data_IF_759126897753
#
_entry.id   IF_759126897753
#
_cell.length_a   1.000
_cell.length_b   1.000
_cell.length_c   1.000
_cell.angle_alpha   90.00
_cell.angle_beta   90.00
_cell.angle_gamma   90.00
#
_symmetry.space_group_name_H-M   'P 1'
#
loop_
_entity.id
_entity.type
_entity.pdbx_description
1 polymer ?
#
# COMPACT_ATOMS: atom_id res chain seq x y z
N UNK A 1 -22.81 2.72 -12.48
CA UNK A 1 -21.60 3.50 -12.17
C UNK A 1 -21.32 2.45 -10.59
N UNK A 2 -20.49 2.24 -10.37
CA UNK A 2 -20.23 1.61 -8.79
C UNK A 2 -20.16 2.91 -7.81
N UNK A 3 -20.30 3.87 -8.04
CA UNK A 3 -20.68 4.75 -7.12
C UNK A 3 -22.98 5.02 -6.97
N UNK A 4 -23.27 3.88 -7.81
CA UNK A 4 -24.66 3.70 -7.42
C UNK A 4 -24.44 2.29 -6.66
N UNK A 5 -23.87 1.29 -6.20
CA UNK A 5 -23.93 0.45 -5.10
C UNK A 5 -25.71 0.59 -4.23
N UNK A 6 -24.96 1.33 -3.63
CA UNK A 6 -26.30 1.63 -2.67
C UNK A 6 -28.08 1.60 -2.85
N UNK A 7 -28.22 2.89 -4.34
CA UNK A 7 -29.19 2.42 -4.76
C UNK A 7 -29.94 1.14 -5.73
N UNK A 8 -28.72 0.59 -6.31
CA UNK A 8 -28.96 -0.72 -6.92
C UNK A 8 -29.10 -1.96 -5.75
N UNK A 9 -28.95 -1.65 -4.04
CA UNK A 9 -29.22 -2.43 -3.49
C UNK A 9 -30.55 -2.49 -3.13
N UNK A 10 -31.11 -1.69 -2.90
CA UNK A 10 -32.75 -0.83 -2.46
C UNK A 10 -33.65 -1.08 -3.67
N UNK A 11 -32.96 -1.01 -4.84
CA UNK A 11 -33.91 -1.51 -6.23
C UNK A 11 -34.67 -2.74 -6.73
N UNK A 12 -35.84 -3.03 -6.61
CA UNK A 12 -36.54 -4.13 -7.00
C UNK A 12 -35.02 -4.97 -8.23
N UNK A 13 -35.50 -3.92 -9.18
CA UNK A 13 -34.09 -4.52 -10.26
C UNK A 13 -33.28 -3.91 -10.74
N UNK A 14 -31.87 -3.88 -10.61
CA UNK A 14 -30.74 -3.00 -11.01
C UNK A 14 -30.11 -3.82 -12.38
N UNK A 15 -29.55 -2.80 -13.24
CA UNK A 15 -29.03 -3.29 -14.55
C UNK A 15 -27.88 -2.61 -14.57
N UNK A 16 -26.45 -2.52 -14.96
CA UNK A 16 -25.52 -2.29 -15.41
C UNK A 16 -25.20 -2.52 -16.78
N UNK A 17 -24.85 -1.66 -17.32
CA UNK A 17 -24.72 -0.82 -19.01
C UNK A 17 -22.76 -1.19 -18.97
N UNK A 18 -22.75 -2.01 -19.71
CA UNK A 18 -21.07 -2.31 -20.45
C UNK A 18 -21.01 -2.11 -22.15
N UNK A 19 -20.37 -1.23 -22.46
CA UNK A 19 -21.12 -1.87 -23.91
C UNK A 19 -22.21 -1.43 -24.52
N UNK A 20 -22.37 -2.77 -25.23
CA UNK A 20 -23.82 -2.62 -25.80
C UNK A 20 -24.32 -3.58 -25.14
N UNK A 21 -24.04 -4.45 -23.91
CA UNK A 21 -24.80 -5.16 -22.69
C UNK A 21 -25.19 -4.75 -21.93
N UNK A 22 -26.07 -4.91 -21.30
CA UNK A 22 -26.91 -5.24 -20.06
C UNK A 22 -26.56 -6.43 -18.88
N UNK A 23 -26.18 -6.57 -17.26
CA UNK A 23 -25.97 -7.21 -16.84
C UNK A 23 -26.88 -6.99 -15.62
N UNK A 24 -27.57 -7.54 -15.08
CA UNK A 24 -27.98 -7.88 -13.89
C UNK A 24 -27.03 -7.61 -12.69
N UNK A 25 -27.33 -6.62 -11.77
CA UNK A 25 -26.45 -5.91 -10.91
C UNK A 25 -25.67 -7.01 -10.06
N UNK A 26 -26.50 -7.91 -9.74
CA UNK A 26 -26.34 -9.05 -8.68
C UNK A 26 -25.58 -10.22 -9.42
N UNK A 27 -25.68 -10.18 -10.57
CA UNK A 27 -25.04 -11.36 -11.10
C UNK A 27 -24.01 -10.77 -12.24
N UNK A 28 -23.40 -9.71 -12.05
CA UNK A 28 -22.14 -8.79 -12.81
C UNK A 28 -21.23 -9.17 -11.53
N UNK A 29 -19.96 -10.01 -12.29
CA UNK A 29 -18.51 -10.25 -11.92
C UNK A 29 -18.16 -9.66 -12.27
N UNK A 30 -17.36 -8.53 -11.96
CA UNK A 30 -15.96 -8.14 -12.26
C UNK A 30 -14.66 -9.17 -12.23
N UNK A 31 -14.12 -8.72 -13.85
CA UNK A 31 -13.28 -9.57 -14.34
C UNK A 31 -11.72 -9.04 -13.28
N UNK A 32 -10.47 -10.15 -13.29
CA UNK A 32 -9.70 -9.75 -12.20
C UNK A 32 -9.20 -8.29 -12.43
N UNK A 33 -8.75 -8.22 -13.98
CA UNK A 33 -8.54 -6.89 -14.41
C UNK A 33 -9.02 -5.79 -14.17
N UNK A 34 -10.02 -5.61 -13.99
CA UNK A 34 -11.11 -4.44 -13.36
C UNK A 34 -11.39 -4.84 -12.33
N UNK A 35 -11.14 -5.51 -11.18
CA UNK A 35 -11.14 -6.21 -9.56
C UNK A 35 -9.09 -5.34 -9.74
N UNK A 36 -8.52 -5.34 -10.25
CA UNK A 36 -7.08 -5.33 -10.10
C UNK A 36 -7.18 -3.30 -10.24
N UNK A 37 -7.37 -2.63 -11.24
CA UNK A 37 -7.70 -1.47 -11.97
C UNK A 37 -8.27 -0.81 -10.70
N UNK A 38 -9.63 -1.27 -10.56
CA UNK A 38 -10.00 -0.30 -9.36
C UNK A 38 -9.69 -0.39 -8.54
N UNK A 39 -8.83 -1.56 -8.00
CA UNK A 39 -8.08 -1.79 -6.36
C UNK A 39 -6.80 -0.56 -6.59
N UNK A 40 -5.99 0.15 -7.79
CA UNK A 40 -4.92 0.61 -7.90
C UNK A 40 -5.46 2.12 -8.29
N UNK A 41 -6.50 2.48 -9.20
CA UNK A 41 -6.81 3.14 -9.13
C UNK A 41 -8.15 4.19 -8.25
N UNK A 42 -7.63 3.95 -6.63
CA UNK A 42 -8.88 4.06 -5.65
C UNK A 42 -7.88 4.93 -4.59
N UNK A 43 -9.27 5.98 -4.20
CA UNK A 43 -8.06 6.84 -3.10
C UNK A 43 -7.68 6.02 -2.31
N UNK A 44 -7.73 5.07 -1.60
CA UNK A 44 -7.21 4.02 -0.48
C UNK A 44 -5.58 4.36 -1.32
N UNK A 45 -5.53 3.45 -2.55
CA UNK A 45 -4.04 3.35 -2.89
C UNK A 45 -3.23 4.45 -2.78
N UNK A 46 -4.11 5.63 -3.56
CA UNK A 46 -3.62 6.60 -3.66
C UNK A 46 -3.30 7.83 -2.67
N UNK A 47 -3.88 7.67 -1.21
CA UNK A 47 -3.59 8.09 0.29
C UNK A 47 -2.56 6.95 0.70
N UNK A 48 -2.27 5.90 0.18
CA UNK A 48 -1.43 5.20 0.65
C UNK A 48 -0.02 5.27 0.33
N UNK A 49 0.30 6.05 -1.26
CA UNK A 49 1.47 6.39 -1.90
C UNK A 49 1.47 7.50 -0.89
N UNK A 50 1.03 8.82 -1.21
CA UNK A 50 1.23 9.81 -0.21
C UNK A 50 1.63 9.62 1.07
N UNK A 51 0.80 8.76 1.86
CA UNK A 51 1.52 8.19 3.59
C UNK A 51 3.23 7.85 3.33
N UNK A 52 3.51 7.02 2.51
CA UNK A 52 4.57 6.34 2.22
C UNK A 52 5.45 7.19 1.77
N UNK A 53 5.42 8.58 0.91
CA UNK A 53 6.40 9.63 1.11
C UNK A 53 6.30 10.40 2.01
N UNK A 54 5.47 10.95 2.91
CA UNK A 54 5.20 11.51 4.14
C UNK A 54 6.21 10.53 5.32
N UNK A 55 5.99 9.09 5.05
CA UNK A 55 6.44 8.30 6.20
C UNK A 55 8.36 8.07 5.76
N UNK A 56 8.73 8.41 4.50
CA UNK A 56 10.19 8.54 4.02
C UNK A 56 10.79 9.87 4.47
N UNK A 57 10.32 11.01 4.72
CA UNK A 57 10.25 12.29 4.53
C UNK A 57 10.92 12.05 6.54
N UNK A 58 9.53 11.47 7.02
CA UNK A 58 9.72 11.90 8.74
C UNK A 58 10.85 10.99 8.98
N UNK A 59 11.00 9.79 8.76
CA UNK A 59 12.08 8.71 9.27
C UNK A 59 13.47 9.99 8.76
N UNK A 60 13.82 10.59 7.91
CA UNK A 60 14.64 11.33 7.79
C UNK A 60 15.23 12.45 8.85
N UNK A 61 13.97 12.81 8.81
CA UNK A 61 14.17 14.14 9.84
C UNK A 61 13.94 13.89 11.64
N UNK A 62 13.32 12.24 11.45
CA UNK A 62 13.37 11.83 12.95
C UNK A 62 14.65 11.10 13.46
N UNK A 63 15.66 10.72 12.15
CA UNK A 63 16.61 10.14 12.40
C UNK A 63 17.82 11.15 12.42
N UNK A 64 17.82 12.68 11.62
CA UNK A 64 18.42 13.44 12.07
C UNK A 64 18.45 13.83 13.44
N UNK A 65 17.03 13.91 13.97
CA UNK A 65 16.78 14.33 15.27
C UNK A 65 17.59 13.53 16.42
N UNK A 66 16.88 11.66 16.08
CA UNK A 66 17.98 11.32 16.84
C UNK A 66 19.50 11.49 17.59
N UNK A 67 19.85 11.69 16.19
CA UNK A 67 21.34 11.89 15.69
C UNK A 67 21.84 12.78 16.72
N UNK A 68 21.06 13.78 17.19
CA UNK A 68 21.40 14.88 18.17
C UNK A 68 22.29 14.54 19.60
N UNK A 69 20.74 13.50 19.77
CA UNK A 69 20.96 12.97 21.61
C UNK A 69 21.71 11.70 21.15
N UNK A 70 21.75 10.56 20.11
CA UNK A 70 22.60 9.51 19.88
C UNK A 70 24.02 9.79 18.80
N UNK A 71 24.97 9.67 19.43
CA UNK A 71 26.57 9.65 18.70
C UNK A 71 26.26 8.94 18.16
N UNK A 72 25.81 7.84 17.48
CA UNK A 72 26.21 6.66 16.38
C UNK A 72 25.17 6.93 15.55
N UNK A 73 25.57 6.62 14.03
CA UNK A 73 24.77 7.30 13.09
C UNK A 73 23.57 5.94 12.88
N UNK A 74 23.79 4.76 13.08
CA UNK A 74 23.20 3.58 12.94
C UNK A 74 22.02 3.37 13.68
N UNK A 75 22.24 3.64 15.15
CA UNK A 75 21.50 3.58 16.33
C UNK A 75 20.46 4.87 16.18
N UNK A 76 20.97 5.57 15.66
CA UNK A 76 19.80 7.29 15.25
C UNK A 76 19.16 6.93 14.47
N UNK A 77 19.43 6.26 13.05
CA UNK A 77 19.13 5.91 12.11
C UNK A 77 17.70 4.69 12.30
N UNK A 78 18.06 3.56 13.00
CA UNK A 78 17.19 2.72 13.49
C UNK A 78 15.86 3.34 14.44
N UNK A 79 16.44 4.06 15.45
CA UNK A 79 15.33 4.78 16.43
C UNK A 79 14.58 6.09 15.34
N UNK A 80 15.08 6.47 14.55
CA UNK A 80 13.50 7.20 13.52
C UNK A 80 13.14 6.30 12.76
N UNK A 81 13.37 5.05 12.01
CA UNK A 81 12.76 4.21 11.16
C UNK A 81 11.82 3.63 12.35
N UNK A 82 12.19 2.93 13.25
CA UNK A 82 10.96 2.27 14.29
C UNK A 82 9.83 3.53 14.60
N UNK A 83 10.00 4.74 14.89
CA UNK A 83 9.72 5.78 14.93
C UNK A 83 8.56 6.06 14.18
N UNK A 84 9.39 6.49 13.15
CA UNK A 84 8.46 6.61 11.78
C UNK A 84 7.47 5.47 10.89
N UNK A 85 8.10 4.19 11.60
CA UNK A 85 7.14 3.38 11.07
C UNK A 85 5.90 3.31 11.79
N UNK A 86 5.96 3.39 13.51
CA UNK A 86 4.98 3.66 13.87
C UNK A 86 3.69 4.85 13.99
N UNK A 87 4.60 5.82 13.01
CA UNK A 87 3.66 7.11 12.52
C UNK A 87 2.96 6.36 11.42
N UNK A 88 3.61 5.91 10.38
CA UNK A 88 2.89 5.16 9.33
C UNK A 88 2.05 4.06 9.28
N UNK A 89 1.70 3.71 10.67
CA UNK A 89 0.48 2.67 10.59
C UNK A 89 -0.16 3.07 11.21
N UNK A 90 -0.31 4.87 11.89
CA UNK A 90 -1.04 5.63 12.50
C UNK A 90 -2.09 6.37 11.01
N UNK A 91 -1.43 6.79 10.33
CA UNK A 91 -1.23 7.77 9.15
C UNK A 91 -2.32 6.76 8.21
N UNK A 92 -1.83 5.28 7.97
CA UNK A 92 -2.50 4.61 7.27
C UNK A 92 -3.67 4.44 7.51
N UNK A 93 -3.73 3.69 8.91
CA UNK A 93 -5.04 3.17 9.99
C UNK A 93 -6.12 4.37 9.86
N UNK A 94 -5.59 5.69 9.88
CA UNK A 94 -6.50 6.67 10.04
C UNK A 94 -7.12 7.21 8.64
N UNK A 95 -5.91 7.54 8.07
CA UNK A 95 -6.39 7.98 6.83
C UNK A 95 -6.52 7.51 5.46
N UNK A 96 -5.93 6.51 5.37
CA UNK A 96 -5.99 5.51 4.32
C UNK A 96 -6.93 4.21 4.17
N UNK A 97 -6.91 3.62 5.08
CA UNK A 97 -7.56 2.29 5.38
C UNK A 97 -8.87 2.45 6.91
N UNK A 98 -8.74 3.66 7.14
CA UNK A 98 -10.15 4.10 7.96
C UNK A 98 -10.59 2.80 9.17
N UNK A 99 -9.50 2.32 9.90
CA UNK A 99 -9.77 0.81 10.20
C UNK A 99 -9.19 1.38 11.96
N UNK A 100 -9.73 0.68 13.01
CA UNK A 100 -9.34 1.08 14.41
C UNK A 100 -8.05 0.73 14.47
N UNK A 101 -7.31 1.44 15.49
CA UNK A 101 -5.99 0.75 15.42
C UNK A 101 -5.88 0.09 16.50
N UNK A 102 -4.74 -1.36 16.49
CA UNK A 102 -4.59 -2.63 17.14
C UNK A 102 -3.56 -2.80 16.83
N UNK A 103 -2.94 -3.39 18.28
CA UNK A 103 -1.29 -3.83 18.26
C UNK A 103 -1.51 -5.37 16.89
N UNK A 104 -2.06 -6.06 17.17
CA UNK A 104 -2.33 -6.98 16.10
C UNK A 104 -2.24 -6.56 14.84
N UNK A 105 -2.85 -5.55 14.45
CA UNK A 105 -2.87 -5.14 13.25
C UNK A 105 -1.52 -4.02 12.89
N UNK A 106 -1.08 -3.40 13.75
CA UNK A 106 0.61 -3.03 14.11
C UNK A 106 1.34 -4.17 13.38
N UNK A 107 1.41 -5.18 13.93
CA UNK A 107 2.48 -6.47 13.75
C UNK A 107 1.98 -6.82 12.40
N UNK A 108 0.77 -7.23 11.85
CA UNK A 108 0.47 -7.20 10.76
C UNK A 108 0.45 -6.47 9.58
N UNK A 109 0.50 -5.12 9.74
CA UNK A 109 1.29 -4.07 9.00
C UNK A 109 2.67 -4.13 8.24
N UNK A 110 3.80 -4.33 9.85
CA UNK A 110 4.83 -4.34 10.08
C UNK A 110 5.37 -5.72 8.78
N UNK A 111 4.75 -6.88 8.97
CA UNK A 111 4.93 -8.16 8.51
C UNK A 111 4.98 -8.02 6.87
N UNK A 112 3.60 -7.39 6.42
CA UNK A 112 3.21 -7.08 5.25
C UNK A 112 4.13 -6.50 4.42
N UNK A 113 5.12 -5.62 4.94
CA UNK A 113 6.61 -5.02 3.97
C UNK A 113 7.90 -6.51 3.37
N UNK A 114 7.51 -7.53 4.54
CA UNK A 114 8.45 -9.05 4.00
C UNK A 114 8.10 -9.17 3.14
N UNK A 115 7.13 -9.27 2.26
CA UNK A 115 7.07 -9.80 0.65
C UNK A 115 7.19 -8.74 -0.19
N UNK A 116 7.34 -7.49 0.01
CA UNK A 116 7.74 -6.48 -0.72
C UNK A 116 9.39 -6.27 -0.86
N UNK A 117 10.15 -6.51 0.68
CA UNK A 117 11.19 -6.41 0.96
C UNK A 117 12.10 -7.64 0.15
N UNK A 118 11.61 -8.77 0.01
CA UNK A 118 12.16 -9.93 -1.10
C UNK A 118 11.79 -9.44 -2.36
N UNK A 119 11.01 -8.92 -2.26
CA UNK A 119 10.43 -9.14 -4.27
C UNK A 119 11.59 -7.63 -4.78
N UNK A 120 11.60 -6.76 -3.76
CA UNK A 120 12.20 -5.23 -4.22
C UNK A 120 13.97 -5.67 -4.41
N UNK A 121 14.23 -6.32 -3.71
CA UNK A 121 15.80 -7.02 -3.56
C UNK A 121 16.30 -8.07 -4.44
N UNK A 122 14.95 -9.16 -4.70
CA UNK A 122 15.23 -10.01 -6.03
C UNK A 122 14.95 -9.17 -7.12
N UNK A 123 14.27 -7.98 -7.29
CA UNK A 123 14.18 -7.42 -8.59
C UNK A 123 15.59 -6.61 -8.76
N UNK A 124 16.49 -5.77 -7.45
CA UNK A 124 17.35 -5.14 -7.49
C UNK A 124 18.83 -6.45 -8.25
N UNK A 125 18.79 -7.57 -7.57
CA UNK A 125 19.67 -8.55 -7.85
C UNK A 125 19.50 -8.88 -8.84
N UNK A 126 18.55 -9.08 -9.49
CA UNK A 126 18.04 -9.69 -10.83
C UNK A 126 18.79 -8.52 -12.20
N UNK A 127 18.36 -7.00 -11.42
CA UNK A 127 19.06 -6.08 -12.64
C UNK A 127 20.48 -6.30 -12.74
N UNK A 128 21.18 -5.94 -11.54
CA UNK A 128 22.48 -5.91 -11.46
C UNK A 128 23.20 -7.39 -12.03
N UNK A 129 23.08 -8.39 -12.01
CA UNK A 129 23.53 -9.65 -13.13
C UNK A 129 22.97 -9.63 -14.51
N UNK A 130 21.76 -9.16 -14.60
CA UNK A 130 21.52 -9.39 -16.40
C UNK A 130 21.72 -7.82 -17.12
N UNK A 131 21.36 -6.63 -16.10
CA UNK A 131 20.85 -5.51 -17.07
C UNK A 131 22.60 -4.46 -17.02
N UNK A 132 22.98 -4.53 -15.76
CA UNK A 132 24.34 -4.11 -15.54
C UNK A 132 23.98 -2.41 -15.42
N UNK A 133 23.15 -1.65 -15.78
CA UNK A 133 22.74 -0.58 -15.72
C UNK A 133 22.83 -0.02 -14.87
N UNK A 134 22.89 1.59 -14.24
CA UNK A 134 23.06 2.32 -13.76
C UNK A 134 21.86 2.01 -12.46
N UNK A 135 22.54 2.14 -10.94
CA UNK A 135 21.67 1.13 -9.57
C UNK A 135 20.23 1.87 -9.99
N UNK A 136 20.24 3.62 -9.86
CA UNK A 136 18.69 4.07 -9.95
C UNK A 136 17.63 4.12 -10.83
N UNK A 137 17.94 2.85 -11.86
CA UNK A 137 16.80 2.11 -12.60
C UNK A 137 16.37 1.48 -12.17
N UNK A 138 17.18 0.42 -10.89
CA UNK A 138 16.82 -0.90 -10.27
C UNK A 138 16.01 -0.53 -9.48
N UNK A 139 16.47 0.64 -8.47
CA UNK A 139 16.06 0.83 -7.70
C UNK A 139 14.14 1.28 -7.59
N UNK A 140 14.36 2.48 -9.01
CA UNK A 140 13.40 3.10 -9.29
C UNK A 140 12.14 1.55 -9.64
N UNK A 141 12.62 0.46 -10.67
CA UNK A 141 11.70 -0.65 -10.66
C UNK A 141 11.72 -1.30 -9.73
N UNK A 142 12.27 -1.64 -9.02
CA UNK A 142 12.23 -2.03 -7.78
C UNK A 142 10.61 -1.80 -6.83
N UNK A 143 10.95 0.12 -6.73
CA UNK A 143 10.09 0.95 -5.99
C UNK A 143 8.33 0.88 -6.89
N UNK A 144 8.26 1.00 -8.13
CA UNK A 144 7.11 0.72 -8.89
C UNK A 144 6.34 -0.58 -8.62
N UNK A 145 7.39 -1.70 -8.30
CA UNK A 145 6.51 -3.02 -8.33
C UNK A 145 6.02 -3.06 -6.94
N UNK A 146 7.12 -3.01 -6.03
CA UNK A 146 7.30 -3.16 -5.02
C UNK A 146 5.86 -2.18 -4.00
N UNK A 147 5.74 -1.39 -4.61
CA UNK A 147 4.54 0.18 -3.69
C UNK A 147 3.18 -1.10 -4.09
N UNK A 148 2.66 -1.20 -5.32
CA UNK A 148 1.40 -1.77 -5.46
C UNK A 148 1.60 -3.24 -4.45
N UNK A 149 2.51 -3.88 -4.36
CA UNK A 149 2.41 -5.28 -3.80
C UNK A 149 2.54 -5.21 -2.09
N UNK A 150 3.07 -4.20 -1.30
CA UNK A 150 3.02 -3.78 -0.36
C UNK A 150 1.31 -3.61 -0.15
N UNK A 151 1.06 -2.62 -1.33
CA UNK A 151 -0.73 -2.05 -0.53
C UNK A 151 -1.53 -3.47 -0.71
N UNK A 152 -1.46 -3.88 -1.38
CA UNK A 152 -1.72 -4.90 -1.54
C UNK A 152 -2.17 -5.98 -0.34
N UNK A 153 -1.12 -6.83 0.23
CA UNK A 153 -0.78 -7.19 1.41
C UNK A 153 -1.04 -6.07 2.61
N UNK A 154 -1.13 -5.09 2.53
CA UNK A 154 -1.57 -4.61 3.85
C UNK A 154 -3.28 -4.64 3.64
N UNK A 155 -3.61 -3.89 2.40
CA UNK A 155 -5.07 -4.13 2.10
C UNK A 155 -5.95 -5.70 3.00
N UNK A 156 -5.27 -6.66 2.30
CA UNK A 156 -5.81 -8.24 2.21
C UNK A 156 -5.34 -8.80 4.05
N UNK A 157 -4.25 -8.41 3.98
CA UNK A 157 -3.81 -9.05 5.72
C UNK A 157 -3.75 -8.22 6.89
N UNK A 158 -3.12 -6.73 6.77
CA UNK A 158 -3.31 -5.57 7.77
C UNK A 158 -4.66 -5.61 8.01
N UNK A 159 -5.19 -4.91 7.17
CA UNK A 159 -6.61 -3.87 7.07
C UNK A 159 -8.14 -4.89 6.79
N UNK A 160 -7.66 -6.44 6.57
CA UNK A 160 -8.94 -6.68 5.85
C UNK A 160 -10.22 -6.45 6.88
N UNK A 161 -11.13 -5.58 6.06
CA UNK A 161 -12.84 -5.39 6.68
C UNK A 161 -13.47 -6.69 7.60
N UNK A 162 -13.46 -7.38 8.49
CA UNK A 162 -14.06 -8.41 8.90
C UNK A 162 -16.01 -7.98 8.37
N UNK A 163 -16.32 -8.87 7.90
CA UNK A 163 -17.75 -8.74 7.60
C UNK A 163 -18.62 -8.97 8.35
#
# INVERSE_FOLDING_TARGET
SYADTPLAEIAEEAYMVRGDKLYKWNEYEMSGAEKFRKMFLSREFLMFVIVGVINTLCNMVLSLLYRMFIPDTTYAFIAGYITSNILSYLMNSAVTFKERLSIIKYIKFFISYLPNFIIQTGIVYLFECFVHGPDIIAYALAAVIGVPVTFVFMKIFAFRKKK
#
